data_IF_662820973725
#
_entry.id   IF_662820973725
#
_cell.length_a   1.000
_cell.length_b   1.000
_cell.length_c   1.000
_cell.angle_alpha   90.00
_cell.angle_beta   90.00
_cell.angle_gamma   90.00
#
_symmetry.space_group_name_H-M   'P 1'
#
loop_
_entity.id
_entity.type
_entity.pdbx_description
1 polymer ?
#
# COMPACT_ATOMS: atom_id res chain seq x y z
N UNK A 1 -1.15 3.43 18.25
CA UNK A 1 -0.94 3.61 16.67
C UNK A 1 -1.60 5.23 16.75
N UNK A 2 -1.10 5.84 16.58
CA UNK A 2 -1.12 7.15 16.65
C UNK A 2 -1.61 8.16 14.91
N UNK A 3 -2.53 9.07 14.97
CA UNK A 3 -2.86 9.49 13.93
C UNK A 3 -2.64 11.52 13.42
N UNK A 4 -1.96 11.58 12.66
CA UNK A 4 -1.69 13.32 12.77
C UNK A 4 -2.19 13.61 11.25
N UNK A 5 -2.30 15.08 11.57
CA UNK A 5 -2.85 15.42 9.92
C UNK A 5 -1.35 16.00 9.24
N UNK A 6 -1.52 16.15 7.60
CA UNK A 6 -0.71 17.07 7.75
C UNK A 6 0.44 16.13 5.83
N UNK A 7 0.90 16.20 5.09
CA UNK A 7 1.60 16.07 3.96
C UNK A 7 2.44 14.81 4.42
N UNK A 8 2.02 13.98 3.85
CA UNK A 8 3.51 12.48 4.11
C UNK A 8 4.70 12.75 3.96
N UNK A 9 5.11 13.20 3.06
CA UNK A 9 6.45 13.74 2.44
C UNK A 9 7.28 14.92 3.34
N UNK A 10 6.27 15.58 3.38
CA UNK A 10 6.94 17.22 4.61
C UNK A 10 7.57 16.18 5.58
N UNK A 11 6.16 15.04 6.47
CA UNK A 11 6.48 14.76 7.89
C UNK A 11 7.77 13.22 7.62
N UNK A 12 7.77 13.01 6.50
CA UNK A 12 8.60 11.55 6.15
C UNK A 12 9.87 11.54 6.95
N UNK A 13 10.96 12.83 6.81
CA UNK A 13 12.06 12.61 7.08
C UNK A 13 12.29 12.91 8.52
N UNK A 14 10.74 12.40 9.25
CA UNK A 14 10.65 12.67 10.78
C UNK A 14 10.71 10.93 11.32
N UNK A 15 10.66 10.24 10.77
CA UNK A 15 10.06 8.62 10.63
C UNK A 15 11.85 7.86 9.90
N UNK A 16 11.76 7.01 10.59
CA UNK A 16 12.57 5.68 10.48
C UNK A 16 12.29 4.98 9.38
N UNK A 17 10.78 4.49 9.24
CA UNK A 17 10.25 3.88 8.09
C UNK A 17 9.03 4.53 7.19
N UNK A 18 8.75 4.48 6.00
CA UNK A 18 7.76 5.03 5.30
C UNK A 18 7.16 4.51 4.42
N UNK A 19 5.86 3.87 4.78
CA UNK A 19 4.75 2.86 3.89
C UNK A 19 4.53 3.71 2.71
N UNK A 20 4.42 3.66 1.88
CA UNK A 20 3.77 3.67 0.29
C UNK A 20 2.51 2.99 -0.19
N UNK A 21 0.81 2.78 0.34
CA UNK A 21 -0.36 1.68 -0.43
C UNK A 21 0.26 1.06 -1.87
N UNK A 22 0.44 -0.20 -1.61
CA UNK A 22 0.10 -0.58 -3.11
C UNK A 22 -0.95 -1.30 -3.74
N UNK A 23 -0.68 -1.92 -5.08
CA UNK A 23 -1.23 -3.41 -5.23
C UNK A 23 -0.66 -4.41 -6.12
N UNK A 24 -0.56 -5.55 -6.00
CA UNK A 24 0.10 -6.23 -6.14
C UNK A 24 0.02 -6.83 -8.03
N UNK A 25 -0.39 -5.95 -8.85
CA UNK A 25 -0.02 -6.15 -10.36
C UNK A 25 0.94 -5.45 -10.56
N UNK A 26 1.46 -6.94 -11.96
CA UNK A 26 3.16 -6.62 -12.44
C UNK A 26 2.63 -6.23 -14.27
N UNK A 27 2.90 -5.15 -14.60
CA UNK A 27 2.90 -5.15 -16.19
C UNK A 27 4.10 -6.45 -16.53
N UNK A 28 3.96 -6.26 -18.26
CA UNK A 28 4.47 -7.20 -18.72
C UNK A 28 6.17 -7.20 -18.94
N UNK A 29 6.17 -5.62 -18.92
CA UNK A 29 7.65 -5.23 -18.82
C UNK A 29 8.46 -5.19 -17.34
N UNK A 30 7.70 -5.80 -16.41
CA UNK A 30 7.99 -6.23 -15.42
C UNK A 30 8.09 -5.57 -14.24
N UNK A 31 7.22 -4.12 -14.48
CA UNK A 31 7.13 -2.70 -13.72
C UNK A 31 5.87 -2.78 -13.01
N UNK A 32 5.89 -2.66 -11.50
CA UNK A 32 4.49 -2.48 -10.84
C UNK A 32 3.71 -1.18 -11.51
N UNK A 33 2.12 -1.54 -10.76
CA UNK A 33 1.76 -0.02 -11.43
C UNK A 33 1.26 0.73 -10.34
N UNK A 34 1.91 2.00 -10.10
CA UNK A 34 2.23 2.81 -9.50
C UNK A 34 0.88 4.05 -9.80
N UNK A 35 0.01 3.79 -10.00
CA UNK A 35 -0.32 4.73 -11.11
C UNK A 35 -1.25 6.15 -10.20
N UNK A 36 -1.43 6.01 -8.89
CA UNK A 36 -2.05 7.01 -7.99
C UNK A 36 -1.52 6.96 -6.69
N UNK A 37 -2.39 8.54 -6.12
CA UNK A 37 -1.60 8.71 -4.80
C UNK A 37 -0.39 8.59 -4.49
N UNK A 38 -0.13 7.94 -2.91
CA UNK A 38 1.09 8.00 -2.62
C UNK A 38 2.66 7.12 -3.16
N UNK A 39 1.63 6.34 -4.10
CA UNK A 39 2.82 5.72 -4.72
C UNK A 39 2.65 6.10 -5.94
N UNK A 40 1.90 6.80 -6.85
CA UNK A 40 2.20 8.24 -7.89
C UNK A 40 3.17 8.79 -7.75
N UNK A 41 3.26 9.83 -6.27
CA UNK A 41 4.01 10.63 -5.55
C UNK A 41 5.08 9.77 -5.70
N UNK A 42 5.78 8.47 -5.26
CA UNK A 42 6.72 7.79 -5.29
C UNK A 42 7.57 7.89 -6.33
N UNK A 43 7.08 7.34 -7.57
CA UNK A 43 7.58 6.83 -8.37
C UNK A 43 7.89 8.01 -9.41
N UNK A 44 7.45 9.12 -8.87
CA UNK A 44 7.81 10.39 -9.46
C UNK A 44 9.17 11.17 -8.86
N UNK A 45 8.81 10.43 -7.34
CA UNK A 45 10.88 11.07 -6.83
C UNK A 45 11.54 9.97 -7.18
N UNK A 46 11.35 8.77 -7.23
CA UNK A 46 12.54 7.90 -7.82
C UNK A 46 11.58 7.09 -8.77
N UNK A 47 12.54 7.20 -10.01
CA UNK A 47 11.77 6.84 -11.38
C UNK A 47 12.31 5.13 -11.47
N UNK A 48 12.89 4.79 -10.73
CA UNK A 48 13.31 3.19 -10.62
C UNK A 48 12.23 2.36 -9.82
N UNK A 49 11.34 3.26 -8.86
CA UNK A 49 10.87 2.37 -8.11
C UNK A 49 9.82 1.18 -8.38
N UNK A 50 8.86 1.62 -9.57
CA UNK A 50 7.88 0.38 -10.12
C UNK A 50 8.62 -0.76 -11.03
N UNK A 51 10.22 -0.80 -11.40
CA UNK A 51 10.77 -2.07 -11.42
C UNK A 51 11.36 -2.76 -10.48
N UNK A 52 11.96 -1.95 -9.04
CA UNK A 52 12.02 -2.64 -8.09
C UNK A 52 11.37 -3.01 -7.44
N UNK A 53 9.54 -2.72 -7.43
CA UNK A 53 8.64 -3.32 -6.64
C UNK A 53 7.78 -4.29 -7.67
N UNK A 54 8.25 -4.32 -8.34
CA UNK A 54 7.73 -5.42 -9.64
C UNK A 54 8.91 -6.59 -9.80
N UNK A 55 9.44 -6.82 -9.03
CA UNK A 55 10.61 -7.29 -9.22
C UNK A 55 10.61 -8.26 -7.39
N UNK A 56 10.34 -7.21 -6.47
CA UNK A 56 10.09 -7.71 -5.42
C UNK A 56 8.44 -8.43 -5.34
N UNK A 57 7.59 -8.13 -5.71
CA UNK A 57 6.38 -9.00 -6.21
C UNK A 57 6.42 -10.01 -7.27
N UNK A 58 7.42 -10.29 -8.29
CA UNK A 58 7.39 -11.72 -8.52
C UNK A 58 8.29 -12.29 -8.29
N UNK A 59 9.18 -11.88 -6.84
CA UNK A 59 10.05 -12.71 -6.32
C UNK A 59 9.45 -13.60 -5.26
N UNK A 60 8.56 -13.00 -4.09
CA UNK A 60 7.78 -13.02 -3.49
C UNK A 60 6.08 -12.86 -3.21
N UNK A 61 5.62 -12.61 -4.19
CA UNK A 61 4.26 -12.25 -4.29
C UNK A 61 3.41 -10.51 -3.39
N UNK A 62 2.56 -10.59 -3.11
CA UNK A 62 1.63 -9.39 -2.45
C UNK A 62 2.51 -9.73 -0.58
N UNK A 63 3.04 -8.62 -0.84
CA UNK A 63 4.04 -8.52 0.98
C UNK A 63 4.73 -6.98 1.11
N UNK A 64 4.89 -6.93 2.37
CA UNK A 64 5.63 -5.39 2.89
C UNK A 64 7.05 -5.80 2.42
N UNK A 65 7.29 -5.24 1.23
CA UNK A 65 9.02 -5.00 0.71
C UNK A 65 9.34 -3.90 1.33
N UNK A 66 10.84 -3.76 1.87
CA UNK A 66 11.63 -3.10 1.45
C UNK A 66 12.35 -2.79 -0.02
N UNK A 67 12.02 -1.14 -0.13
CA UNK A 67 11.93 -0.81 -2.01
C UNK A 67 13.49 -0.01 -1.59
N UNK A 68 13.60 0.94 -0.96
CA UNK A 68 14.80 1.89 -1.26
C UNK A 68 15.28 2.41 0.09
N UNK A 69 16.60 2.49 0.77
CA UNK A 69 16.84 3.56 1.57
C UNK A 69 17.35 4.57 0.92
N UNK A 70 16.88 5.93 1.80
CA UNK A 70 17.22 7.20 1.38
C UNK A 70 18.51 7.36 2.94
N UNK A 71 18.90 8.91 2.55
CA UNK A 71 19.58 9.46 3.98
C UNK A 71 18.73 9.50 5.53
N UNK A 72 17.52 9.64 4.84
CA UNK A 72 16.63 9.87 6.21
C UNK A 72 15.76 9.16 6.43
N UNK A 73 14.97 7.79 5.73
CA UNK A 73 13.98 7.04 5.94
C UNK A 73 14.40 5.90 5.04
N UNK A 74 13.91 4.28 5.36
CA UNK A 74 13.54 3.63 4.35
C UNK A 74 11.73 3.27 4.36
N UNK A 75 12.23 3.13 2.60
CA UNK A 75 10.95 2.94 2.18
C UNK A 75 10.21 1.86 1.87
N UNK A 76 9.03 1.56 2.24
CA UNK A 76 8.39 0.23 1.74
C UNK A 76 6.97 -0.02 1.58
N UNK A 77 6.97 -0.93 0.58
CA UNK A 77 5.23 -1.05 0.04
C UNK A 77 4.79 -1.46 1.41
N UNK A 78 3.29 -1.26 1.31
CA UNK A 78 1.55 -1.44 2.10
C UNK A 78 1.27 -2.25 1.35
N UNK A 79 0.80 -3.59 1.12
CA UNK A 79 0.16 -3.71 -0.42
C UNK A 79 -2.05 -3.78 0.61
N UNK A 80 -2.37 -3.19 -0.20
CA UNK A 80 -4.22 -2.88 0.15
C UNK A 80 -4.71 -3.47 -1.23
N UNK A 81 -4.01 -4.00 -1.95
CA UNK A 81 -5.00 -4.70 -3.70
C UNK A 81 -4.00 -5.87 -3.54
N UNK A 82 -5.01 -6.81 -4.31
CA UNK A 82 -3.68 -8.17 -4.79
C UNK A 82 -3.82 -8.05 -6.48
N UNK A 83 -3.15 -8.66 -6.82
CA UNK A 83 -2.18 -9.30 -8.18
C UNK A 83 -3.47 -8.81 -9.46
N UNK A 84 -4.51 -9.63 -8.79
CA UNK A 84 -5.96 -9.61 -9.88
C UNK A 84 -6.78 -10.48 -8.83
N UNK A 85 -8.15 -10.12 -9.45
CA UNK A 85 -9.63 -10.34 -8.98
C UNK A 85 -10.06 -10.90 -10.13
N UNK A 86 -11.13 -11.59 -10.04
CA UNK A 86 -11.95 -12.31 -10.42
C UNK A 86 -13.49 -10.81 -9.97
N UNK A 87 -13.64 -10.58 -11.19
CA UNK A 87 -15.10 -9.46 -11.33
C UNK A 87 -16.18 -10.15 -10.71
N UNK A 88 -16.90 -9.35 -9.58
CA UNK A 88 -18.16 -10.16 -8.78
C UNK A 88 -19.30 -9.91 -9.48
N UNK A 89 -20.28 -10.57 -9.91
CA UNK A 89 -21.41 -10.27 -10.29
C UNK A 89 -22.19 -9.13 -10.76
N UNK A 90 -21.92 -8.02 -9.39
CA UNK A 90 -22.76 -7.06 -9.01
C UNK A 90 -21.25 -6.43 -9.09
N UNK A 91 -20.02 -6.27 -9.84
CA UNK A 91 -18.74 -5.62 -9.78
C UNK A 91 -18.74 -4.93 -8.37
N UNK A 92 -19.13 -5.45 -7.48
CA UNK A 92 -18.81 -4.50 -5.78
C UNK A 92 -17.07 -4.41 -5.58
N UNK A 93 -16.69 -5.68 -6.53
CA UNK A 93 -15.04 -5.40 -6.18
C UNK A 93 -14.34 -4.64 -7.08
N UNK A 94 -14.70 -3.70 -7.82
CA UNK A 94 -13.68 -3.27 -8.89
C UNK A 94 -14.59 -2.05 -8.68
N UNK A 95 -13.30 -1.00 -8.42
CA UNK A 95 -13.59 0.29 -7.85
C UNK A 95 -14.26 1.13 -9.24
N UNK A 96 -15.28 2.33 -8.76
CA UNK A 96 -16.51 2.80 -9.43
C UNK A 96 -16.07 3.28 -11.12
N UNK A 97 -15.16 3.92 -10.88
CA UNK A 97 -14.79 4.82 -12.45
C UNK A 97 -14.13 3.94 -13.53
N UNK A 98 -14.06 2.28 -13.21
CA UNK A 98 -13.51 1.17 -13.68
C UNK A 98 -14.81 0.05 -14.04
N UNK A 99 -15.72 -0.07 -13.67
CA UNK A 99 -16.87 -1.06 -13.36
C UNK A 99 -17.29 -1.19 -15.19
N UNK A 100 -17.05 -0.23 -16.09
CA UNK A 100 -17.57 -0.47 -17.14
C UNK A 100 -16.54 -1.49 -18.01
N UNK A 101 -15.11 -0.84 -17.75
CA UNK A 101 -14.02 -1.26 -17.98
C UNK A 101 -14.02 -3.18 -18.13
N UNK A 102 -15.04 -4.12 -17.09
CA UNK A 102 -14.43 -5.17 -17.04
C UNK A 102 -16.17 -5.44 -16.85
N UNK A 103 -16.11 -6.87 -17.18
CA UNK A 103 -17.70 -7.75 -17.08
C UNK A 103 -17.02 -8.68 -15.51
N UNK A 104 -18.61 -9.58 -14.95
CA UNK A 104 -18.65 -10.05 -14.47
C UNK A 104 -18.18 -11.53 -14.67
N UNK A 105 -17.19 -11.85 -14.05
CA UNK A 105 -16.66 -13.47 -14.60
C UNK A 105 -15.01 -13.19 -14.66
N UNK A 106 -14.69 -11.80 -15.37
CA UNK A 106 -13.63 -11.55 -15.82
C UNK A 106 -12.74 -11.45 -15.25
N UNK A 107 -11.31 -11.62 -15.12
CA UNK A 107 -10.25 -11.55 -14.68
C UNK A 107 -9.80 -10.08 -15.11
N UNK A 108 -9.78 -8.69 -13.56
CA UNK A 108 -9.38 -7.70 -13.60
C UNK A 108 -8.19 -7.95 -13.11
N UNK A 109 -6.89 -6.48 -13.62
CA UNK A 109 -5.65 -6.14 -12.93
C UNK A 109 -6.02 -5.33 -11.11
N UNK A 110 -5.27 -6.40 -10.56
CA UNK A 110 -5.40 -5.80 -8.84
C UNK A 110 -5.12 -4.55 -8.68
N UNK A 111 -4.74 -3.50 -9.50
CA UNK A 111 -5.04 -1.95 -9.55
C UNK A 111 -6.37 -1.14 -9.88
N UNK A 112 -7.38 -2.46 -10.64
CA UNK A 112 -8.37 -1.91 -10.61
C UNK A 112 -9.76 -2.40 -9.42
N UNK A 113 -9.22 -3.24 -8.94
CA UNK A 113 -10.29 -3.72 -7.46
C UNK A 113 -10.24 -2.58 -6.43
N UNK A 114 -11.26 -2.77 -5.71
CA UNK A 114 -11.43 -2.10 -4.62
C UNK A 114 -10.61 -2.92 -3.33
N UNK A 115 -9.85 -1.55 -2.45
CA UNK A 115 -8.70 -2.22 -1.67
C UNK A 115 -9.55 -3.87 -0.33
N UNK A 116 -8.87 -4.52 -0.59
CA UNK A 116 -9.24 -5.64 0.55
C UNK A 116 -8.67 -5.43 1.95
N UNK A 117 -9.57 -5.46 3.15
CA UNK A 117 -9.41 -5.61 4.16
C UNK A 117 -8.26 -7.01 4.90
N UNK A 118 -8.43 -7.81 4.31
CA UNK A 118 -7.96 -9.05 4.43
C UNK A 118 -6.17 -8.80 4.37
N UNK A 119 -5.63 -8.02 2.99
CA UNK A 119 -4.68 -7.92 2.27
C UNK A 119 -3.92 -6.44 3.28
N UNK A 120 -4.75 -5.77 4.30
CA UNK A 120 -4.83 -4.60 4.87
C UNK A 120 -4.20 -5.21 6.31
N UNK A 121 -5.10 -6.03 6.51
CA UNK A 121 -4.48 -6.52 7.85
C UNK A 121 -3.04 -7.39 7.71
N UNK A 122 -2.92 -7.97 6.98
CA UNK A 122 -1.92 -9.07 6.98
C UNK A 122 -0.48 -7.85 6.40
N UNK A 123 -0.65 -6.85 5.71
CA UNK A 123 0.14 -5.50 5.95
C UNK A 123 0.88 -5.33 6.77
N UNK A 124 -0.11 -4.97 7.90
CA UNK A 124 -0.33 -4.35 9.23
C UNK A 124 0.38 -5.45 10.20
N UNK A 125 -0.02 -6.53 9.96
CA UNK A 125 0.83 -7.54 10.91
C UNK A 125 2.34 -7.61 9.98
N UNK A 126 2.68 -7.86 8.82
CA UNK A 126 4.10 -8.00 8.28
C UNK A 126 4.76 -6.49 8.86
N UNK A 127 4.32 -5.26 8.73
CA UNK A 127 4.77 -4.21 9.07
C UNK A 127 5.18 -4.31 10.30
N UNK A 128 4.45 -4.65 11.45
CA UNK A 128 5.10 -4.84 13.01
C UNK A 128 6.06 -5.77 12.75
N UNK A 129 6.18 -6.76 12.48
CA UNK A 129 7.22 -7.92 12.53
C UNK A 129 8.82 -6.79 12.08
N UNK A 130 8.58 -6.31 10.62
CA UNK A 130 9.58 -5.18 10.32
C UNK A 130 9.86 -4.35 11.40
N UNK A 131 9.19 -3.75 11.78
CA UNK A 131 9.49 -2.81 13.14
C UNK A 131 10.01 -3.78 14.03
N UNK A 132 9.21 -4.42 14.25
CA UNK A 132 10.27 -5.21 15.64
C UNK A 132 11.61 -6.03 15.53
N UNK A 133 11.70 -6.47 14.05
CA UNK A 133 12.96 -7.22 13.62
C UNK A 133 14.48 -6.16 14.03
N UNK A 134 14.36 -4.71 13.68
CA UNK A 134 15.51 -4.07 13.42
C UNK A 134 15.54 -2.99 14.58
N UNK A 135 16.42 -2.88 15.37
CA UNK A 135 16.33 -1.86 16.14
C UNK A 135 16.57 -0.01 15.47
N UNK A 136 16.89 -0.09 13.94
CA UNK A 136 16.75 1.03 13.60
C UNK A 136 15.78 1.78 13.50
N UNK A 137 14.72 0.75 13.34
CA UNK A 137 13.13 1.42 12.94
C UNK A 137 12.71 1.19 14.01
N UNK A 138 12.39 2.62 14.78
CA UNK A 138 11.76 3.37 15.97
C UNK A 138 10.49 3.64 15.51
N UNK A 139 10.54 4.02 14.34
CA UNK A 139 9.05 4.77 14.24
C UNK A 139 8.54 4.52 12.49
N UNK A 140 7.73 4.80 12.21
CA UNK A 140 7.00 4.34 10.97
C UNK A 140 5.74 5.29 10.86
N UNK A 141 5.84 5.86 9.79
CA UNK A 141 4.70 6.74 8.73
C UNK A 141 3.87 5.84 7.80
N UNK A 142 2.64 5.85 7.76
CA UNK A 142 1.83 5.55 6.53
C UNK A 142 0.81 6.23 6.26
N UNK A 143 0.22 6.96 4.87
CA UNK A 143 -1.57 6.69 4.79
C UNK A 143 -2.15 6.17 5.47
N UNK A 144 -3.80 6.59 5.36
CA UNK A 144 -4.47 5.88 5.78
C UNK A 144 -4.83 4.72 4.46
N UNK A 145 -4.65 3.34 4.27
CA UNK A 145 -4.33 2.13 3.65
C UNK A 145 -5.96 2.23 3.29
N UNK A 146 -5.94 1.83 1.99
CA UNK A 146 -7.64 1.65 1.20
C UNK A 146 -8.35 3.00 0.91
N UNK A 147 -8.36 3.54 1.78
CA UNK A 147 -9.33 4.69 1.68
C UNK A 147 -9.20 6.11 0.56
N UNK A 148 -8.28 5.59 -0.19
CA UNK A 148 -8.08 6.87 -1.47
C UNK A 148 -9.01 6.12 -2.29
N UNK A 149 -7.86 5.70 -3.75
CA UNK A 149 -8.23 4.70 -4.67
C UNK A 149 -8.40 3.61 -4.24
N UNK A 150 -8.73 3.15 -3.21
CA UNK A 150 -9.16 1.89 -2.54
C UNK A 150 -11.00 2.06 -2.19
N UNK A 151 -11.11 2.68 -2.41
CA UNK A 151 -12.73 3.31 -1.80
C UNK A 151 -13.12 2.31 -0.32
N UNK A 152 -12.26 2.22 0.70
CA UNK A 152 -12.49 1.81 1.99
C UNK A 152 -12.89 3.00 2.57
N UNK A 153 -13.69 3.07 3.79
CA UNK A 153 -13.84 4.50 4.62
C UNK A 153 -12.92 4.13 5.74
N UNK A 154 -12.66 4.98 6.68
CA UNK A 154 -11.33 5.22 7.81
C UNK A 154 -12.06 4.33 8.98
N UNK A 155 -13.06 4.12 9.01
CA UNK A 155 -13.93 3.42 10.08
C UNK A 155 -13.91 1.67 9.75
N UNK A 156 -13.84 1.45 8.28
CA UNK A 156 -13.43 -0.06 8.20
C UNK A 156 -12.87 0.10 8.54
N UNK A 157 -11.00 0.63 7.93
CA UNK A 157 -9.47 0.25 7.75
C UNK A 157 -9.28 0.37 9.75
N UNK A 158 -9.50 1.37 10.56
CA UNK A 158 -8.53 1.70 11.60
C UNK A 158 -9.18 0.56 12.42
N UNK A 159 -10.25 0.42 12.57
CA UNK A 159 -9.99 -1.11 13.63
C UNK A 159 -8.94 -2.21 13.35
N UNK A 160 -8.66 -2.60 12.02
CA UNK A 160 -8.18 -3.81 11.69
C UNK A 160 -6.36 -3.08 11.62
N UNK A 161 -6.40 -1.72 11.09
CA UNK A 161 -4.60 -1.42 12.03
C UNK A 161 -4.17 -2.05 13.10
N UNK A 162 -5.60 -1.15 14.19
CA UNK A 162 -4.99 -1.12 15.52
C UNK A 162 -5.01 -2.66 16.55
N UNK A 163 -5.80 -3.48 15.82
CA UNK A 163 -5.22 -5.17 16.03
C UNK A 163 -3.64 -5.54 16.31
N UNK A 164 -3.15 -4.71 15.05
CA UNK A 164 -1.39 -4.83 14.93
C UNK A 164 -0.37 -4.11 15.13
N UNK A 165 -0.96 -2.59 14.71
CA UNK A 165 0.33 -1.56 15.35
C UNK A 165 -0.20 -0.59 16.25
N UNK A 166 0.98 -0.36 17.25
CA UNK A 166 1.31 0.14 18.39
C UNK A 166 1.72 1.15 18.29
N UNK A 167 2.21 2.33 19.17
CA UNK A 167 2.47 3.90 19.20
C UNK A 167 3.24 4.36 17.97
N UNK A 168 4.37 3.35 17.60
CA UNK A 168 5.36 3.25 16.96
C UNK A 168 5.18 3.89 15.76
N UNK A 169 3.47 3.40 15.16
CA UNK A 169 3.17 4.11 13.74
C UNK A 169 2.13 4.93 14.08
N UNK A 170 2.29 5.98 12.72
CA UNK A 170 1.98 7.11 12.77
C UNK A 170 0.82 7.47 11.78
N UNK A 171 -0.40 6.97 11.43
CA UNK A 171 -1.06 6.78 10.50
C UNK A 171 -1.56 9.03 10.13
N UNK A 172 -1.03 9.25 8.72
CA UNK A 172 -1.25 10.83 8.58
C UNK A 172 -2.65 10.94 7.46
N UNK A 173 -3.59 12.43 7.51
CA UNK A 173 -4.52 12.55 7.55
C UNK A 173 -4.14 13.89 6.46
N UNK A 174 -4.29 13.89 5.15
CA UNK A 174 -4.46 15.41 4.46
C UNK A 174 -5.11 16.21 5.17
#
# INVERSE_FOLDING_TARGET
MKEVRGEMWELAPQYDAVCITTNGFVKSNGEAVMGRGCAKQAARKWPKLPAVLGERIKTRGVYCAQLLRTSGFTLFSFPVKPGSVIVAQDKSNIVRHMRKKFAPGQTAPGWAAVADLSIIEESARQMKLWIDSKPEYKTCILPRPGCGAGELTWEQVKPVLEKHLDDRFTVVTY
#
